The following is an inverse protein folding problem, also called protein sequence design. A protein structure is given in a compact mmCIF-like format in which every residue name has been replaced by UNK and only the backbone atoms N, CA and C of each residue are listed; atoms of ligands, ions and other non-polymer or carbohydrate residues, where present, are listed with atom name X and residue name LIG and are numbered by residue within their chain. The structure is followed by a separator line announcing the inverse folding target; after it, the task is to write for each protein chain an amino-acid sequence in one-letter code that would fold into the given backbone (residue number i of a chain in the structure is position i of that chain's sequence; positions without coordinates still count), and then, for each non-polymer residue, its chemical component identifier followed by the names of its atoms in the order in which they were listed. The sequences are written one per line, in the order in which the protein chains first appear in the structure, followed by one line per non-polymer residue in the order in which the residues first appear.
data_IF_338483455537
#
_entry.id   IF_338483455537
#
_cell.length_a   1.000
_cell.length_b   1.000
_cell.length_c   1.000
_cell.angle_alpha   90.00
_cell.angle_beta   90.00
_cell.angle_gamma   90.00
#
_symmetry.space_group_name_H-M   'P 1'
#
loop_
_entity.id
_entity.type
_entity.pdbx_description
1 polymer ?
#
# COMPACT_ATOMS: atom_id res chain seq x y z
N UNK A 1 -25.80 11.02 2.84
CA UNK A 1 -24.60 10.81 3.64
C UNK A 1 -24.05 9.98 3.99
N UNK A 2 -24.33 8.54 4.22
CA UNK A 2 -23.82 7.70 4.84
C UNK A 2 -23.07 6.76 3.27
N UNK A 3 -23.08 6.96 2.55
CA UNK A 3 -22.72 6.06 1.21
C UNK A 3 -21.77 6.78 0.91
N UNK A 4 -20.98 8.13 1.26
CA UNK A 4 -19.21 8.40 1.08
C UNK A 4 -19.10 8.57 2.11
N UNK A 5 -19.17 7.97 3.49
CA UNK A 5 -18.65 7.79 4.63
C UNK A 5 -17.28 7.24 4.38
N UNK A 6 -17.50 5.62 3.80
CA UNK A 6 -16.51 4.74 3.69
C UNK A 6 -15.60 5.11 2.91
N UNK A 7 -15.53 6.02 1.86
CA UNK A 7 -14.89 6.38 0.31
C UNK A 7 -13.78 7.16 1.98
N UNK A 8 -14.17 8.63 2.07
CA UNK A 8 -13.50 9.44 2.86
C UNK A 8 -12.81 8.64 4.09
N UNK A 9 -13.11 8.09 5.15
CA UNK A 9 -12.47 7.18 5.99
C UNK A 9 -11.02 6.39 5.72
N UNK A 10 -11.49 5.66 4.57
CA UNK A 10 -10.61 4.75 4.13
C UNK A 10 -9.21 5.27 3.60
N UNK A 11 -10.05 6.30 2.74
CA UNK A 11 -8.48 6.86 1.97
C UNK A 11 -8.05 8.09 3.17
N UNK A 12 -8.72 8.48 3.92
CA UNK A 12 -8.00 9.37 5.14
C UNK A 12 -6.70 8.30 6.26
N UNK A 13 -7.58 7.00 6.05
CA UNK A 13 -7.24 6.32 6.80
C UNK A 13 -5.37 5.60 5.93
N UNK A 14 -5.60 5.58 4.36
CA UNK A 14 -4.69 5.56 3.75
C UNK A 14 -3.77 6.53 3.81
N UNK A 15 -4.50 7.89 3.37
CA UNK A 15 -3.22 9.28 3.50
C UNK A 15 -2.72 9.15 5.05
N UNK A 16 -3.16 8.72 6.48
CA UNK A 16 -2.02 8.22 7.76
C UNK A 16 -1.09 7.62 7.23
N UNK A 17 -1.75 6.19 6.61
CA UNK A 17 -0.29 4.93 6.60
C UNK A 17 0.64 5.72 5.57
N UNK A 18 0.52 6.39 4.82
CA UNK A 18 1.35 6.54 3.64
C UNK A 18 2.17 7.77 3.93
N UNK A 19 1.21 8.69 5.49
CA UNK A 19 2.42 9.81 6.19
C UNK A 19 3.37 8.61 7.13
N UNK A 20 2.48 7.47 7.67
CA UNK A 20 3.56 7.54 8.52
C UNK A 20 5.06 6.29 7.55
N UNK A 21 4.51 6.08 7.16
CA UNK A 21 5.86 5.01 6.74
C UNK A 21 6.59 6.18 6.34
N UNK A 22 6.30 7.43 5.20
CA UNK A 22 7.33 8.48 4.84
C UNK A 22 7.95 9.21 5.49
N UNK A 23 7.28 9.34 6.59
CA UNK A 23 7.86 10.05 8.10
C UNK A 23 9.00 8.81 8.47
N UNK A 24 8.35 7.96 8.38
CA UNK A 24 9.69 6.95 9.07
C UNK A 24 11.25 6.40 7.99
N UNK A 25 10.37 6.82 6.74
CA UNK A 25 11.99 6.78 5.37
C UNK A 25 12.23 7.99 5.50
N UNK A 26 11.84 9.18 5.92
CA UNK A 26 12.41 10.13 5.97
C UNK A 26 13.63 10.78 6.85
N UNK A 27 13.54 10.14 7.81
CA UNK A 27 14.45 9.90 8.85
C UNK A 27 15.80 8.71 8.40
N UNK A 28 15.57 8.10 7.66
CA UNK A 28 16.49 6.88 7.34
C UNK A 28 17.67 7.27 6.40
N UNK A 29 18.56 6.92 6.13
CA UNK A 29 19.44 6.92 5.36
C UNK A 29 19.00 6.98 4.19
N UNK A 30 19.36 7.89 2.96
CA UNK A 30 19.34 7.81 1.55
C UNK A 30 20.08 7.06 0.51
N UNK A 31 19.21 6.08 0.66
CA UNK A 31 20.04 5.46 -0.81
C UNK A 31 18.94 5.48 -1.90
N UNK A 32 19.49 5.23 -2.66
CA UNK A 32 18.64 4.94 -4.11
C UNK A 32 17.37 4.32 -4.65
N UNK A 33 17.41 3.62 -3.92
CA UNK A 33 15.82 2.54 -3.69
C UNK A 33 14.94 3.68 -2.54
N UNK A 34 15.59 3.79 -1.69
CA UNK A 34 14.71 4.47 -0.63
C UNK A 34 14.18 6.06 -1.22
N UNK A 35 14.71 6.79 -2.14
CA UNK A 35 14.79 7.85 -2.42
C UNK A 35 13.26 7.51 -3.80
N UNK A 36 13.56 6.68 -4.08
CA UNK A 36 12.42 6.01 -5.56
C UNK A 36 11.03 5.75 -4.87
N UNK A 37 11.26 4.99 -3.23
CA UNK A 37 10.22 4.47 -2.27
C UNK A 37 9.76 5.75 -1.63
N UNK A 38 10.33 6.74 -1.67
CA UNK A 38 9.97 7.92 -0.94
C UNK A 38 9.07 8.89 -2.32
N UNK A 39 9.48 8.67 -3.36
CA UNK A 39 8.49 9.08 -4.61
C UNK A 39 7.50 8.10 -4.66
N UNK A 40 7.45 6.87 -4.66
CA UNK A 40 6.05 6.03 -4.48
C UNK A 40 5.38 6.80 -3.54
N UNK A 41 5.72 6.84 -2.26
CA UNK A 41 4.80 7.64 -0.96
C UNK A 41 4.33 8.59 -1.11
N UNK A 42 5.19 9.57 -1.52
CA UNK A 42 4.66 10.95 -2.13
C UNK A 42 3.97 11.19 -3.26
N UNK A 43 3.60 10.02 -4.21
CA UNK A 43 2.30 9.75 -4.75
C UNK A 43 1.30 9.20 -4.68
N UNK A 44 1.41 8.61 -3.94
CA UNK A 44 0.43 7.82 -2.67
C UNK A 44 -0.34 8.96 -1.53
N UNK A 45 0.44 9.37 -1.49
CA UNK A 45 0.11 10.35 -0.40
C UNK A 45 -1.09 11.33 -1.15
N UNK A 46 -0.32 11.98 -2.22
CA UNK A 46 -0.80 13.06 -2.95
C UNK A 46 -2.30 12.19 -3.61
N UNK A 47 -2.79 11.08 -4.41
CA UNK A 47 -3.50 10.61 -4.50
C UNK A 47 -4.74 10.56 -3.33
N UNK A 48 -4.36 10.03 -2.61
CA UNK A 48 -5.18 9.79 -1.34
C UNK A 48 -5.63 10.60 -0.74
N UNK A 49 -4.95 11.84 -0.75
CA UNK A 49 -5.40 13.14 -0.02
C UNK A 49 -6.17 13.82 -0.87
N UNK A 50 -5.93 13.77 -2.09
CA UNK A 50 -6.70 14.46 -3.63
C UNK A 50 -8.10 13.39 -3.52
N UNK A 51 -8.58 12.59 -3.87
CA UNK A 51 -9.37 11.90 -3.44
C UNK A 51 -10.33 11.80 -2.25
N UNK A 52 -9.66 12.54 -0.96
CA UNK A 52 -10.50 13.22 0.21
C UNK A 52 -10.69 14.24 -0.17
N UNK A 53 -10.15 15.82 -0.61
CA UNK A 53 -10.46 16.60 -0.60
C UNK A 53 -11.44 17.10 -1.92
N UNK A 54 -11.43 15.82 -3.13
CA UNK A 54 -11.97 16.17 -3.87
C UNK A 54 -13.87 15.93 -3.67
N UNK A 55 -13.80 14.84 -2.67
CA UNK A 55 -15.33 14.34 -2.02
C UNK A 55 -15.54 15.15 -0.92
N UNK A 56 -14.73 15.85 -0.78
CA UNK A 56 -15.03 17.11 0.43
C UNK A 56 -15.53 18.11 -0.65
N UNK A 57 -14.77 18.57 -1.40
CA UNK A 57 -15.49 19.62 -2.37
C UNK A 57 -14.46 20.57 -1.87
N UNK A 58 -13.19 20.61 -1.03
CA UNK A 58 -12.29 22.04 -1.22
C UNK A 58 -11.68 22.73 -2.08
N UNK A 59 -11.49 23.94 -1.71
CA UNK A 59 -10.77 24.88 -2.52
C UNK A 59 -9.57 23.82 -3.23
N UNK A 60 -9.31 24.45 -4.55
CA UNK A 60 -10.09 25.32 -5.11
C UNK A 60 -11.09 24.82 -6.36
N UNK A 61 -11.02 23.52 -6.34
CA UNK A 61 -11.96 22.91 -6.83
C UNK A 61 -11.98 21.14 -7.12
N UNK A 62 -13.38 20.80 -7.08
CA UNK A 62 -13.55 19.72 -7.28
C UNK A 62 -12.68 18.89 -8.45
N UNK A 63 -12.85 19.52 -9.84
CA UNK A 63 -12.36 19.07 -10.52
C UNK A 63 -10.94 19.33 -10.72
N UNK A 64 -10.01 20.27 -9.88
CA UNK A 64 -8.85 20.31 -10.10
C UNK A 64 -7.90 19.38 -9.19
N UNK A 65 -8.54 18.29 -7.71
CA UNK A 65 -8.72 17.22 -7.23
C UNK A 65 -9.11 16.05 -7.77
N UNK A 66 -9.72 16.09 -8.94
CA UNK A 66 -10.27 15.00 -9.38
C UNK A 66 -8.96 14.73 -10.81
N UNK A 67 -8.30 16.11 -11.39
CA UNK A 67 -7.21 16.24 -11.86
C UNK A 67 -5.93 15.33 -11.65
N UNK A 68 -5.76 16.24 -9.81
CA UNK A 68 -4.58 15.63 -9.83
C UNK A 68 -4.51 13.92 -9.05
N UNK A 69 -5.88 13.63 -8.96
CA UNK A 69 -6.21 11.95 -8.18
C UNK A 69 -5.64 10.95 -9.41
N UNK A 70 -6.04 11.90 -10.68
CA UNK A 70 -6.27 10.96 -11.90
C UNK A 70 -4.27 11.14 -12.59
N UNK A 71 -4.05 12.22 -12.33
CA UNK A 71 -2.41 12.27 -12.90
C UNK A 71 -1.60 11.32 -11.77
N UNK A 72 -2.07 11.12 -10.30
CA UNK A 72 -1.59 10.23 -9.78
C UNK A 72 -1.48 8.56 -9.57
N UNK A 73 -2.55 8.69 -10.02
CA UNK A 73 -3.04 7.23 -10.61
C UNK A 73 -2.08 6.63 -12.14
N UNK A 74 -1.90 7.42 -12.74
CA UNK A 74 -0.93 7.36 -13.85
C UNK A 74 -0.08 6.90 -13.78
N UNK A 75 0.38 7.99 -12.68
CA UNK A 75 2.51 7.98 -12.31
C UNK A 75 2.60 6.76 -11.54
N UNK A 76 1.60 6.05 -10.89
CA UNK A 76 2.08 5.32 -9.83
C UNK A 76 2.42 3.53 -10.86
N UNK A 77 2.40 3.71 -11.62
CA UNK A 77 2.46 2.41 -12.25
C UNK A 77 4.15 2.66 -13.18
N UNK A 78 4.55 4.15 -13.47
CA UNK A 78 5.79 4.13 -13.83
C UNK A 78 6.56 3.93 -12.53
N UNK A 79 5.91 4.38 -11.33
CA UNK A 79 7.01 4.53 -10.07
C UNK A 79 7.00 3.44 -9.76
N UNK A 80 5.96 2.48 -9.61
CA UNK A 80 6.54 1.28 -9.51
C UNK A 80 7.42 0.39 -10.42
N UNK A 81 7.46 0.75 -12.14
CA UNK A 81 8.32 -0.20 -12.67
C UNK A 81 9.72 0.50 -11.87
N UNK A 82 9.91 2.01 -11.98
CA UNK A 82 10.96 2.46 -11.41
C UNK A 82 11.50 1.97 -10.60
N UNK A 83 10.91 1.71 -9.20
CA UNK A 83 11.05 1.27 -8.17
C UNK A 83 11.69 -0.59 -8.10
N UNK A 84 10.88 -1.60 -9.01
CA UNK A 84 11.36 -2.53 -9.28
C UNK A 84 12.63 -2.83 -9.98
N UNK A 85 12.89 -1.81 -11.14
CA UNK A 85 14.28 -0.88 -11.54
C UNK A 85 15.27 -1.20 -10.81
N UNK A 86 15.30 -0.22 -9.97
CA UNK A 86 16.03 0.47 -9.03
C UNK A 86 16.69 -0.36 -7.96
N UNK A 87 15.69 -0.86 -7.68
CA UNK A 87 15.28 -2.21 -6.29
C UNK A 87 16.71 -3.13 -6.75
N UNK A 88 16.66 -3.85 -8.02
CA UNK A 88 17.31 -4.37 -8.45
C UNK A 88 18.67 -4.39 -9.37
N UNK A 89 18.93 -3.00 -9.50
CA UNK A 89 20.28 -2.12 -10.23
C UNK A 89 20.10 -2.94 -11.54
N UNK A 90 18.90 -2.48 -12.16
CA UNK A 90 18.84 -3.07 -13.68
C UNK A 90 19.85 -2.06 -14.51
N UNK A 91 20.33 -2.54 -15.60
CA UNK A 91 21.25 -1.86 -16.83
C UNK A 91 20.17 -1.38 -17.52
N UNK A 92 20.00 -0.62 -18.07
CA UNK A 92 19.21 -0.26 -19.32
C UNK A 92 18.28 0.41 -18.80
N UNK A 93 18.76 2.27 -19.26
CA UNK A 93 17.86 3.19 -19.01
C UNK A 93 16.40 3.51 -19.93
N UNK A 94 16.92 3.00 -21.16
CA UNK A 94 16.19 3.52 -22.25
C UNK A 94 14.61 3.13 -22.25
N UNK A 95 14.11 2.02 -21.59
CA UNK A 95 13.20 1.58 -21.11
C UNK A 95 12.32 2.46 -20.17
N UNK A 96 12.97 2.99 -18.93
CA UNK A 96 12.81 3.75 -18.20
C UNK A 96 12.31 5.04 -18.79
N UNK A 97 13.16 5.92 -19.66
CA UNK A 97 13.17 7.29 -20.70
C UNK A 97 12.10 7.00 -21.23
N UNK A 98 11.65 6.24 -21.83
CA UNK A 98 10.67 5.47 -23.19
C UNK A 98 9.22 5.63 -22.04
N UNK A 99 9.25 5.30 -20.96
CA UNK A 99 7.96 4.92 -19.53
C UNK A 99 7.53 6.44 -19.22
N UNK A 100 8.87 7.07 -18.83
CA UNK A 100 8.67 8.53 -18.42
C UNK A 100 8.12 9.17 -19.67
N UNK A 101 8.59 9.43 -20.74
CA UNK A 101 8.31 10.03 -21.89
C UNK A 101 6.91 9.79 -22.13
N UNK A 102 6.66 8.34 -22.39
CA UNK A 102 4.81 8.08 -22.30
C UNK A 102 4.12 8.50 -21.64
N UNK A 103 4.61 8.58 -20.30
CA UNK A 103 4.03 8.86 -19.14
C UNK A 103 3.69 10.63 -18.82
N UNK A 104 4.55 11.19 -19.11
CA UNK A 104 4.37 12.86 -20.04
C UNK A 104 3.90 13.43 -20.77
N UNK A 105 3.87 12.24 -22.04
CA UNK A 105 3.22 12.71 -22.80
C UNK A 105 1.36 12.81 -22.97
N UNK A 106 1.21 12.13 -22.04
CA UNK A 106 -0.61 11.93 -21.76
C UNK A 106 -0.96 13.07 -20.58
N UNK A 107 -0.23 13.71 -19.82
CA UNK A 107 -0.29 14.44 -18.81
C UNK A 107 -1.08 15.31 -19.37
N UNK A 108 -1.17 16.12 -20.26
CA UNK A 108 -1.82 16.97 -20.99
C UNK A 108 -3.42 16.77 -21.22
N UNK A 109 -3.46 16.23 -21.92
CA UNK A 109 -4.81 15.16 -22.34
C UNK A 109 -5.13 14.80 -21.05
N UNK A 110 -4.95 14.60 -19.70
CA UNK A 110 -5.61 14.17 -18.79
C UNK A 110 -6.07 15.26 -18.28
N UNK A 111 -5.04 16.20 -17.64
CA UNK A 111 -5.34 17.45 -16.92
C UNK A 111 -6.43 18.66 -17.87
N UNK A 112 -6.62 18.38 -19.17
CA UNK A 112 -7.89 18.78 -19.86
C UNK A 112 -8.70 18.42 -20.24
N UNK A 113 -9.07 17.18 -19.42
CA UNK A 113 -10.47 16.36 -19.64
C UNK A 113 -10.72 15.82 -20.93
N UNK A 114 -9.45 15.51 -21.54
CA UNK A 114 -9.54 14.77 -23.17
C UNK A 114 -9.84 13.64 -23.31
N UNK A 115 -9.10 12.89 -22.06
CA UNK A 115 -9.48 11.14 -21.86
C UNK A 115 -10.65 10.99 -20.85
N UNK A 116 -10.72 11.79 -19.46
CA UNK A 116 -11.80 11.25 -19.03
C UNK A 116 -12.15 13.07 -18.42
N UNK A 117 -13.69 12.80 -18.79
CA UNK A 117 -14.24 14.18 -18.16
C UNK A 117 -14.68 13.69 -16.45
N UNK A 118 -14.67 15.38 -15.94
CA UNK A 118 -14.56 14.99 -14.30
C UNK A 118 -15.57 14.88 -13.66
N UNK A 119 -16.39 13.92 -13.38
CA UNK A 119 -17.27 13.82 -12.55
C UNK A 119 -18.40 14.76 -12.36
N UNK A 120 -19.57 14.43 -12.39
CA UNK A 120 -20.54 15.33 -11.95
C UNK A 120 -21.43 15.04 -10.68
N UNK A 121 -21.33 15.80 -9.56
CA UNK A 121 -21.89 15.48 -8.33
C UNK A 121 -23.29 15.94 -8.43
N UNK A 122 -23.94 14.43 -7.98
CA UNK A 122 -25.20 14.64 -7.81
C UNK A 122 -25.90 14.44 -6.30
N UNK A 123 -26.70 15.43 -5.88
CA UNK A 123 -27.52 15.36 -4.95
C UNK A 123 -28.54 14.66 -4.61
N UNK A 124 -28.49 13.40 -3.51
CA UNK A 124 -29.98 12.02 -3.76
C UNK A 124 -30.56 12.63 -2.73
N UNK A 125 -31.56 12.51 -2.57
CA UNK A 125 -32.91 12.76 -1.82
C UNK A 125 -32.61 12.87 -0.02
N UNK A 126 -31.55 12.02 0.20
CA UNK A 126 -31.07 11.90 1.78
C UNK A 126 -29.94 13.12 1.82
N UNK A 127 -29.81 13.56 1.31
CA UNK A 127 -28.98 15.24 1.40
C UNK A 127 -27.23 14.53 0.56
N UNK A 128 -26.96 13.17 0.28
CA UNK A 128 -25.93 12.59 0.08
C UNK A 128 -25.28 13.18 -1.14
N UNK A 129 -24.16 13.35 -1.72
CA UNK A 129 -23.35 13.37 -2.79
C UNK A 129 -23.22 12.33 -3.56
N UNK A 130 -23.78 12.01 -4.94
CA UNK A 130 -23.17 10.94 -5.43
C UNK A 130 -22.15 11.60 -6.71
N UNK A 131 -20.77 11.46 -7.17
CA UNK A 131 -20.36 11.20 -8.46
C UNK A 131 -20.78 10.59 -9.59
N UNK A 132 -21.26 10.77 -10.45
CA UNK A 132 -21.81 10.10 -11.68
C UNK A 132 -20.39 10.49 -12.64
N UNK A 133 -19.82 9.71 -13.42
CA UNK A 133 -19.15 9.27 -14.03
C UNK A 133 -19.94 9.10 -15.42
N UNK A 134 -19.82 9.91 -16.37
CA UNK A 134 -21.16 10.38 -16.96
C UNK A 134 -20.96 9.56 -18.52
N UNK A 135 -19.26 9.65 -18.94
CA UNK A 135 -19.27 9.24 -20.29
C UNK A 135 -17.41 8.95 -20.66
N UNK A 136 -17.02 7.66 -20.86
CA UNK A 136 -16.06 7.14 -21.21
C UNK A 136 -15.73 6.96 -22.27
N UNK A 137 -14.98 8.02 -23.07
CA UNK A 137 -14.39 8.65 -23.98
C UNK A 137 -13.99 7.55 -24.83
N UNK A 138 -13.67 7.13 -26.01
CA UNK A 138 -12.74 6.28 -26.55
C UNK A 138 -11.10 7.03 -26.34
N UNK A 139 -10.93 8.33 -26.40
CA UNK A 139 -9.74 8.42 -26.42
C UNK A 139 -9.29 8.04 -25.34
N UNK A 140 -9.60 7.42 -24.15
CA UNK A 140 -8.99 6.79 -22.79
C UNK A 140 -8.16 5.31 -23.14
N UNK A 141 -8.58 4.80 -24.53
CA UNK A 141 -7.94 3.92 -24.98
C UNK A 141 -6.48 3.97 -24.74
N UNK A 142 -5.72 5.49 -25.29
CA UNK A 142 -4.83 5.91 -25.33
C UNK A 142 -3.75 5.81 -23.97
N UNK A 143 -4.60 6.39 -22.85
CA UNK A 143 -3.55 5.90 -21.42
C UNK A 143 -3.59 4.46 -21.35
N UNK A 144 -4.76 3.98 -21.60
CA UNK A 144 -4.48 2.53 -21.23
C UNK A 144 -3.62 1.37 -21.58
N UNK A 145 -3.75 2.04 -22.87
CA UNK A 145 -2.52 1.26 -23.73
C UNK A 145 -1.45 1.29 -23.40
N UNK A 146 -0.98 2.75 -22.88
CA UNK A 146 0.41 2.70 -21.97
C UNK A 146 0.54 2.29 -20.95
N UNK A 147 -0.73 2.20 -20.12
CA UNK A 147 -1.05 1.38 -18.59
C UNK A 147 -0.75 0.59 -18.81
N UNK A 148 -1.26 -0.61 -19.44
CA UNK A 148 -0.85 -1.86 -20.18
C UNK A 148 0.17 -2.27 -20.59
N UNK A 149 1.13 -1.21 -21.23
CA UNK A 149 2.54 -1.33 -22.00
C UNK A 149 3.64 -1.32 -20.38
N UNK A 150 3.40 -0.71 -19.51
CA UNK A 150 3.90 -0.67 -18.39
C UNK A 150 3.83 -1.68 -17.51
N UNK A 151 2.52 -2.36 -17.62
CA UNK A 151 2.54 -3.08 -16.28
C UNK A 151 3.10 -4.52 -17.15
N UNK A 152 2.95 -4.68 -18.23
CA UNK A 152 3.56 -5.93 -19.01
C UNK A 152 4.87 -5.54 -19.11
N UNK A 153 5.80 -4.82 -19.31
CA UNK A 153 6.89 -4.58 -18.96
C UNK A 153 7.38 -4.57 -17.67
N UNK A 154 6.63 -4.37 -16.61
CA UNK A 154 7.11 -4.72 -15.30
C UNK A 154 7.06 -6.30 -14.64
N UNK A 155 6.41 -6.66 -15.47
CA UNK A 155 5.54 -8.32 -15.45
C UNK A 155 6.69 -9.14 -16.33
N UNK A 156 7.38 -8.51 -17.45
CA UNK A 156 8.35 -9.10 -18.17
C UNK A 156 9.89 -8.91 -17.17
N UNK A 157 9.67 -7.99 -16.55
CA UNK A 157 10.88 -7.97 -15.72
C UNK A 157 11.18 -8.67 -14.63
N UNK A 158 9.75 -8.84 -13.93
CA UNK A 158 9.92 -9.62 -12.66
C UNK A 158 10.22 -10.90 -12.59
N UNK A 159 9.35 -11.46 -14.33
CA UNK A 159 9.24 -12.62 -14.68
C UNK A 159 10.99 -13.03 -15.15
N UNK A 160 11.55 -12.07 -15.58
CA UNK A 160 13.47 -12.41 -15.95
C UNK A 160 14.49 -12.21 -14.67
N UNK A 161 13.98 -11.52 -13.38
CA UNK A 161 14.27 -11.60 -12.22
C UNK A 161 14.14 -13.06 -11.20
N UNK A 162 13.13 -13.74 -11.68
CA UNK A 162 12.86 -15.18 -11.21
C UNK A 162 13.57 -16.11 -11.45
N UNK A 163 13.48 -16.10 -13.30
CA UNK A 163 14.44 -16.76 -13.90
C UNK A 163 15.85 -16.21 -13.69
N UNK A 164 16.47 -15.39 -13.21
CA UNK A 164 18.02 -15.29 -13.23
C UNK A 164 18.05 -15.49 -11.74
N UNK A 165 17.74 -14.98 -10.35
CA UNK A 165 17.30 -15.35 -9.30
C UNK A 165 16.66 -16.21 -8.48
N UNK A 166 16.04 -17.00 -9.10
CA UNK A 166 15.17 -17.83 -8.50
C UNK A 166 14.00 -17.38 -7.56
N UNK A 167 12.86 -17.90 -7.45
CA UNK A 167 11.90 -17.72 -6.62
C UNK A 167 12.55 -17.37 -4.82
N UNK A 168 13.53 -17.95 -4.73
CA UNK A 168 13.72 -17.29 -3.20
C UNK A 168 14.56 -16.27 -3.09
N UNK A 169 14.52 -15.53 -4.31
CA UNK A 169 15.14 -14.26 -3.83
C UNK A 169 14.58 -12.89 -2.78
N UNK A 170 15.56 -12.74 -2.09
CA UNK A 170 14.60 -12.18 -0.77
C UNK A 170 14.12 -10.92 -1.23
N UNK A 171 12.88 -10.72 -0.77
CA UNK A 171 11.94 -9.60 -1.13
C UNK A 171 11.76 -9.55 -2.60
N UNK A 172 11.80 -10.29 -3.55
CA UNK A 172 10.97 -10.78 -4.96
C UNK A 172 9.95 -11.00 -4.93
N UNK A 173 9.15 -12.06 -4.39
CA UNK A 173 7.87 -12.28 -3.84
C UNK A 173 7.04 -11.63 -3.11
N UNK A 174 7.46 -10.71 -2.87
CA UNK A 174 6.71 -9.58 -1.91
C UNK A 174 6.54 -8.49 -2.91
N UNK A 175 7.31 -8.20 -3.64
CA UNK A 175 7.02 -7.22 -4.81
C UNK A 175 6.00 -7.72 -5.44
N UNK A 176 6.25 -8.91 -6.32
CA UNK A 176 5.32 -9.69 -7.06
C UNK A 176 4.18 -9.59 -6.34
N UNK A 177 3.59 -9.98 -5.20
CA UNK A 177 2.48 -9.59 -4.51
C UNK A 177 1.74 -8.55 -4.16
N UNK A 178 3.07 -7.60 -4.15
CA UNK A 178 2.73 -6.11 -4.23
C UNK A 178 1.45 -5.89 -5.09
N UNK A 179 2.59 -6.02 -6.57
CA UNK A 179 1.86 -5.27 -8.15
C UNK A 179 1.16 -6.28 -8.32
N UNK A 180 0.76 -7.38 -7.61
CA UNK A 180 -0.54 -8.12 -7.55
C UNK A 180 -2.08 -7.43 -7.26
N UNK A 181 -1.77 -7.16 -5.67
CA UNK A 181 -2.51 -6.80 -4.86
C UNK A 181 -3.18 -4.82 -5.49
N UNK A 182 -2.42 -4.73 -5.61
CA UNK A 182 -2.37 -3.34 -6.65
C UNK A 182 -3.41 -3.35 -7.72
N UNK A 183 -3.11 -4.09 -8.90
CA UNK A 183 -3.78 -4.65 -9.85
C UNK A 183 -5.43 -5.35 -9.81
N UNK A 184 -5.33 -6.20 -8.44
CA UNK A 184 -6.92 -6.97 -8.13
C UNK A 184 -7.63 -5.60 -7.53
N UNK A 185 -6.87 -4.82 -6.97
CA UNK A 185 -7.88 -3.71 -5.90
C UNK A 185 -8.03 -2.53 -7.18
N UNK A 186 -7.32 -2.10 -8.27
CA UNK A 186 -8.03 -1.44 -9.21
C UNK A 186 -9.14 -1.75 -10.25
N UNK A 187 -8.70 -3.16 -10.22
CA UNK A 187 -9.98 -3.89 -11.20
C UNK A 187 -10.96 -4.05 -10.11
N UNK A 188 -10.98 -4.32 -8.86
CA UNK A 188 -12.51 -4.30 -7.94
C UNK A 188 -13.24 -3.29 -8.22
N UNK A 189 -11.89 -1.67 -8.02
CA UNK A 189 -12.63 -0.86 -7.84
C UNK A 189 -13.68 -0.30 -9.39
N UNK A 190 -13.17 -0.77 -10.50
CA UNK A 190 -13.69 -0.60 -11.78
C UNK A 190 -14.57 -1.51 -12.39
N UNK A 191 -14.93 -2.83 -11.44
CA UNK A 191 -15.65 -4.29 -11.96
C UNK A 191 -17.09 -4.01 -11.17
N UNK A 192 -16.77 -3.62 -10.33
CA UNK A 192 -18.04 -3.83 -8.97
C UNK A 192 -19.01 -2.19 -9.43
N UNK A 193 -20.13 -2.29 -10.00
CA UNK A 193 -20.86 -1.29 -10.92
C UNK A 193 -21.54 -0.89 -9.09
N UNK A 194 -21.69 0.82 -8.38
CA UNK A 194 -22.07 0.88 -7.67
C UNK A 194 -21.66 0.76 -6.30
N UNK A 195 -20.12 -0.09 -6.50
CA UNK A 195 -18.88 0.33 -5.31
C UNK A 195 -18.93 1.54 -4.33
N UNK A 196 -19.42 1.28 -3.13
CA UNK A 196 -19.43 2.17 -1.89
C UNK A 196 -18.07 2.05 -1.07
N UNK A 197 -17.31 1.00 -1.39
CA UNK A 197 -16.08 0.54 -0.86
C UNK A 197 -14.95 1.26 -2.06
N UNK A 198 -13.81 1.78 -1.35
CA UNK A 198 -12.36 2.63 -2.02
C UNK A 198 -11.57 0.99 -2.34
N UNK A 199 -11.70 -0.08 -2.58
CA UNK A 199 -10.82 -1.11 -2.56
C UNK A 199 -9.23 -0.89 -3.58
N UNK A 200 -9.26 0.18 -3.92
CA UNK A 200 -8.20 0.81 -4.55
C UNK A 200 -6.91 1.06 -3.41
N UNK A 201 -7.59 2.16 -2.91
CA UNK A 201 -7.12 3.02 -1.36
C UNK A 201 -6.41 1.89 -0.55
N UNK A 202 -7.47 0.62 0.04
CA UNK A 202 -7.16 -0.28 0.86
C UNK A 202 -6.18 -0.86 0.22
N UNK A 203 -5.95 -1.29 -1.51
CA UNK A 203 -5.33 -2.08 -1.79
C UNK A 203 -3.79 -1.36 -2.18
N UNK A 204 -3.72 -0.07 -2.75
CA UNK A 204 -2.46 0.70 -1.90
C UNK A 204 -1.58 0.59 -0.58
N UNK A 205 -2.27 0.82 0.31
CA UNK A 205 -1.74 0.75 1.44
C UNK A 205 -1.02 -0.80 1.38
N UNK A 206 -2.20 -1.91 1.51
CA UNK A 206 -1.48 -3.26 1.12
C UNK A 206 0.11 -2.92 0.44
N UNK A 207 0.21 -2.73 -0.75
CA UNK A 207 0.90 -2.70 -1.63
C UNK A 207 1.98 -1.94 -0.75
N UNK A 208 2.18 -0.52 -0.70
CA UNK A 208 3.09 0.21 0.09
C UNK A 208 3.83 -0.69 1.58
N UNK A 209 2.85 -1.08 2.01
CA UNK A 209 3.06 -2.00 3.22
C UNK A 209 4.15 -3.36 2.83
N UNK A 210 3.86 -3.87 1.63
CA UNK A 210 4.28 -5.07 0.82
C UNK A 210 6.51 -4.46 0.57
N UNK A 211 6.17 -3.64 -0.28
CA UNK A 211 7.32 -3.11 -0.76
C UNK A 211 8.12 -2.48 0.28
N UNK A 212 7.27 -2.11 1.69
CA UNK A 212 8.40 -1.46 3.02
C UNK A 212 8.81 -2.81 3.26
N UNK A 213 8.04 -4.24 3.33
CA UNK A 213 8.34 -4.89 4.01
C UNK A 213 9.72 -6.10 2.96
N UNK A 214 9.91 -5.89 1.36
CA UNK A 214 10.95 -6.41 0.45
C UNK A 214 12.38 -5.39 0.97
N UNK A 215 11.90 -3.92 1.22
CA UNK A 215 13.09 -3.33 1.43
C UNK A 215 14.02 -3.79 2.81
N UNK A 216 12.56 -3.86 3.77
CA UNK A 216 13.77 -4.72 5.14
C UNK A 216 14.11 -5.72 4.96
N UNK A 217 13.52 -6.69 4.70
CA UNK A 217 13.89 -7.89 4.13
C UNK A 217 15.38 -7.60 3.43
N UNK A 218 15.94 -7.07 2.65
CA UNK A 218 17.12 -6.76 2.14
C UNK A 218 18.29 -5.69 2.51
N UNK A 219 17.50 -5.90 4.42
CA UNK A 219 18.19 -4.81 5.63
C UNK A 219 19.02 -3.40 4.91
N UNK A 220 18.21 -2.91 4.05
CA UNK A 220 18.02 -1.33 3.34
C UNK A 220 17.74 -0.38 4.34
N UNK A 221 16.83 -1.14 5.56
CA UNK A 221 15.71 0.30 6.30
C UNK A 221 15.95 -0.71 7.54
N UNK A 222 16.01 0.16 8.78
CA UNK A 222 15.83 -0.56 9.97
C UNK A 222 14.31 0.18 10.71
N UNK A 223 13.53 -0.41 10.96
CA UNK A 223 12.31 0.13 11.42
C UNK A 223 12.39 0.19 12.98
N UNK A 224 11.71 1.21 13.39
CA UNK A 224 11.67 1.81 14.88
C UNK A 224 10.45 1.12 14.92
N UNK A 225 10.54 0.90 16.55
CA UNK A 225 9.29 -0.04 17.44
C UNK A 225 7.51 1.29 17.43
N UNK A 226 7.62 2.41 16.46
CA UNK A 226 7.25 3.49 16.52
C UNK A 226 6.61 3.34 15.44
N UNK A 227 7.38 3.29 14.65
CA UNK A 227 6.45 2.66 13.04
C UNK A 227 5.99 1.22 12.98
N UNK A 228 6.11 0.31 13.29
CA UNK A 228 5.19 -0.98 13.58
C UNK A 228 4.28 -0.83 14.47
N UNK A 229 4.22 -0.58 15.66
CA UNK A 229 2.75 0.18 16.35
C UNK A 229 1.89 0.50 15.42
N UNK A 230 2.06 2.16 14.30
CA UNK A 230 1.54 2.52 14.04
C UNK A 230 1.17 2.02 13.18
N UNK A 231 2.10 1.43 11.71
CA UNK A 231 1.27 0.28 10.84
C UNK A 231 -0.07 -0.86 11.21
N UNK A 232 0.25 -1.15 12.65
CA UNK A 232 -0.66 -2.27 13.10
C UNK A 232 -2.09 -0.97 13.55
N UNK A 233 -2.19 -0.01 14.49
CA UNK A 233 -3.20 0.72 14.45
C UNK A 233 -4.01 0.80 13.12
N UNK A 234 -3.12 1.48 12.22
CA UNK A 234 -3.74 1.93 10.66
C UNK A 234 -4.43 0.54 9.91
N UNK A 235 -3.96 -0.48 9.89
CA UNK A 235 -4.39 -1.80 9.87
C UNK A 235 -5.27 -2.10 10.10
N UNK A 236 -5.29 -2.04 11.35
CA UNK A 236 -6.40 -2.43 12.24
C UNK A 236 -7.73 -2.06 11.85
N UNK A 237 -7.45 -0.28 11.86
CA UNK A 237 -8.69 0.90 11.74
C UNK A 237 -9.15 0.30 10.14
N UNK A 238 -8.00 0.08 9.24
CA UNK A 238 -8.78 -0.15 7.82
C UNK A 238 -9.37 -1.25 7.71
N UNK A 239 -9.19 -2.45 8.59
CA UNK A 239 -9.97 -3.57 8.65
C UNK A 239 -11.31 -3.80 9.53
N UNK A 240 -11.49 -2.57 10.59
CA UNK A 240 -12.42 -2.39 11.55
C UNK A 240 -13.61 -1.59 10.50
N UNK A 241 -12.96 -0.58 9.86
CA UNK A 241 -14.04 0.30 8.51
C UNK A 241 -14.54 -1.20 7.43
N UNK A 242 -13.60 -1.84 6.76
CA UNK A 242 -14.18 -2.87 5.73
C UNK A 242 -15.17 -3.64 6.09
N UNK A 243 -15.02 -4.14 7.74
CA UNK A 243 -15.68 -5.44 8.38
C UNK A 243 -17.78 -4.52 8.36
N UNK A 244 -16.97 -2.66 9.21
CA UNK A 244 -18.49 -2.31 9.77
C UNK A 244 -19.07 -1.98 8.24
N UNK A 245 -18.77 -1.92 7.01
CA UNK A 245 -19.88 -1.52 5.77
C UNK A 245 -19.63 -2.67 5.15
N UNK A 246 -18.99 -3.99 5.00
CA UNK A 246 -19.29 -5.15 4.49
C UNK A 246 -19.63 -6.13 4.97
N UNK A 247 -19.56 -6.43 6.49
CA UNK A 247 -19.90 -7.32 7.25
C UNK A 247 -21.47 -6.77 8.18
N UNK A 248 -21.64 -5.83 8.96
CA UNK A 248 -22.38 -5.75 9.67
C UNK A 248 -23.92 -5.27 9.68
N UNK A 249 -23.82 -4.97 8.19
CA UNK A 249 -24.95 -4.14 7.87
C UNK A 249 -25.50 -5.44 6.99
N UNK A 250 -25.41 -6.34 5.75
CA UNK A 250 -25.51 -7.84 5.64
C UNK A 250 -25.89 -8.54 6.94
N UNK A 251 -25.20 -8.91 7.37
CA UNK A 251 -25.14 -9.99 8.56
C UNK A 251 -26.85 -9.81 9.52
N UNK A 252 -26.75 -8.00 9.52
CA UNK A 252 -28.24 -8.26 10.19
C UNK A 252 -29.75 -8.02 9.43
N UNK A 253 -28.98 -7.68 8.62
CA UNK A 253 -30.16 -7.94 7.25
C UNK A 253 -30.56 -9.43 7.24
N UNK A 254 -29.86 -10.26 7.40
CA UNK A 254 -29.88 -11.35 6.86
C UNK A 254 -30.45 -12.24 8.31
N UNK A 255 -30.07 -11.46 10.00
CA UNK A 255 -31.03 -12.05 11.11
C UNK A 255 -32.28 -11.44 10.96
N UNK A 256 -32.77 -10.31 10.03
CA UNK A 256 -33.74 -9.61 10.39
C UNK A 256 -34.77 -10.95 9.71
N UNK A 257 -34.37 -10.74 8.00
CA UNK A 257 -35.17 -11.39 6.94
C UNK A 257 -34.95 -12.87 7.49
N UNK A 258 -34.04 -13.95 7.78
CA UNK A 258 -34.01 -15.24 7.39
C UNK A 258 -33.85 -15.46 9.29
N UNK A 259 -33.73 -15.21 9.71
CA UNK A 259 -33.85 -15.63 11.31
C UNK A 259 -35.15 -14.95 12.27
N UNK A 260 -35.46 -14.18 11.40
CA UNK A 260 -36.71 -13.52 12.42
C UNK A 260 -36.37 -12.93 13.90
N UNK A 261 -35.12 -12.56 13.64
CA UNK A 261 -35.10 -11.78 15.11
C UNK A 261 -35.60 -10.61 15.10
N UNK A 262 -35.80 -10.34 16.35
CA UNK A 262 -36.01 -8.33 16.85
C UNK A 262 -34.51 -8.05 16.78
N UNK A 263 -34.80 -6.43 16.09
CA UNK A 263 -33.98 -5.65 15.65
C UNK A 263 -32.92 -5.82 16.61
N UNK A 264 -32.80 -5.48 18.39
CA UNK A 264 -31.97 -5.55 19.25
C UNK A 264 -30.91 -6.71 19.03
N UNK A 265 -31.93 -7.43 18.78
CA UNK A 265 -30.98 -9.24 18.89
C UNK A 265 -30.19 -9.19 17.69
N UNK A 266 -30.61 -8.66 16.06
CA UNK A 266 -29.73 -8.90 14.95
C UNK A 266 -28.72 -7.83 15.15
N UNK A 267 -29.02 -6.68 15.97
CA UNK A 267 -27.76 -6.02 16.24
C UNK A 267 -27.04 -6.34 17.24
N UNK A 268 -27.26 -6.68 18.48
CA UNK A 268 -26.51 -7.39 19.26
C UNK A 268 -25.28 -9.11 18.49
N UNK A 269 -26.15 -9.61 17.58
CA UNK A 269 -25.42 -10.70 16.74
C UNK A 269 -24.26 -10.01 16.16
N UNK A 270 -24.93 -9.02 15.42
CA UNK A 270 -23.89 -8.43 14.32
C UNK A 270 -22.92 -7.81 15.60
N UNK A 271 -22.72 -6.75 16.02
CA UNK A 271 -22.13 -6.44 17.11
C UNK A 271 -21.06 -7.72 17.56
N UNK A 272 -21.46 -8.83 17.89
CA UNK A 272 -20.66 -10.18 18.58
C UNK A 272 -19.83 -10.66 17.02
N UNK A 273 -20.40 -10.83 16.39
CA UNK A 273 -19.41 -10.94 14.53
C UNK A 273 -18.50 -10.20 14.64
N UNK A 274 -18.49 -8.86 14.53
CA UNK A 274 -18.15 -7.96 14.61
C UNK A 274 -16.88 -7.90 15.69
N UNK A 275 -16.85 -7.83 16.71
CA UNK A 275 -15.82 -8.01 17.79
C UNK A 275 -15.02 -9.80 17.36
N UNK A 276 -15.51 -10.66 17.30
CA UNK A 276 -15.13 -12.04 16.81
C UNK A 276 -14.03 -11.63 15.64
N UNK A 277 -14.59 -11.27 14.56
CA UNK A 277 -13.42 -10.52 13.05
C UNK A 277 -12.50 -10.10 13.88
N UNK A 278 -12.90 -8.82 14.49
CA UNK A 278 -11.45 -7.85 15.18
C UNK A 278 -10.90 -8.22 16.09
N UNK A 279 -11.01 -9.50 17.06
CA UNK A 279 -9.98 -10.13 17.90
C UNK A 279 -8.88 -11.05 16.80
N UNK A 280 -9.85 -12.03 15.74
CA UNK A 280 -8.78 -12.45 15.02
C UNK A 280 -7.69 -11.50 14.16
N UNK A 281 -8.47 -10.72 13.84
CA UNK A 281 -7.47 -9.41 12.54
C UNK A 281 -6.79 -9.12 13.64
N UNK A 282 -7.29 -8.63 14.56
CA UNK A 282 -5.85 -8.03 15.30
C UNK A 282 -4.22 -9.22 16.22
N UNK A 283 -5.15 -10.42 16.07
CA UNK A 283 -4.39 -11.58 16.46
C UNK A 283 -3.28 -11.91 15.18
N UNK A 284 -4.36 -11.75 13.99
CA UNK A 284 -2.81 -12.26 13.31
C UNK A 284 -2.19 -11.13 12.53
N UNK A 285 -2.78 -9.62 12.52
CA UNK A 285 -1.50 -8.65 12.84
C UNK A 285 -0.52 -8.47 13.44
N UNK A 286 -1.12 -8.50 14.75
CA UNK A 286 0.29 -8.68 15.98
C UNK A 286 1.12 -9.58 15.43
N UNK A 287 0.64 -10.73 14.88
CA UNK A 287 1.42 -12.03 14.72
C UNK A 287 2.45 -11.90 13.20
N UNK A 288 2.00 -11.07 12.30
CA UNK A 288 2.51 -10.63 11.33
C UNK A 288 3.71 -9.65 11.52
N UNK A 289 3.30 -8.55 12.32
CA UNK A 289 4.10 -7.63 12.55
C UNK A 289 5.28 -7.99 13.58
N UNK A 290 4.92 -9.14 14.75
CA UNK A 290 5.99 -9.42 15.48
C UNK A 290 6.66 -10.59 14.77
N UNK A 291 6.29 -11.53 13.56
CA UNK A 291 6.95 -12.00 12.79
C UNK A 291 8.29 -11.35 12.03
N UNK A 292 7.39 -10.27 11.67
CA UNK A 292 8.70 -9.08 10.74
C UNK A 292 9.86 -8.46 11.75
N UNK A 293 9.23 -8.27 12.91
CA UNK A 293 10.59 -7.66 14.37
C UNK A 293 11.44 -8.54 15.29
N UNK A 294 11.00 -10.07 15.13
CA UNK A 294 11.62 -10.90 16.04
C UNK A 294 12.97 -10.66 15.65
N UNK A 295 13.09 -11.07 14.39
CA UNK A 295 14.66 -11.14 13.61
C UNK A 295 15.57 -9.84 14.42
N UNK A 296 15.09 -8.86 14.16
CA UNK A 296 15.72 -7.33 14.47
C UNK A 296 16.14 -7.44 15.67
N UNK A 297 15.32 -7.84 17.01
CA UNK A 297 15.33 -7.88 18.53
C UNK A 297 16.53 -9.29 18.70
N UNK A 298 16.44 -10.30 18.11
CA UNK A 298 18.08 -11.12 18.42
C UNK A 298 18.76 -10.70 18.08
N UNK A 299 19.22 -10.19 16.60
CA UNK A 299 20.54 -9.52 16.53
C UNK A 299 20.77 -8.83 16.74
N UNK A 300 20.15 -7.59 17.50
CA UNK A 300 20.74 -6.56 18.04
C UNK A 300 21.10 -7.07 19.68
N UNK A 301 20.18 -7.80 20.13
CA UNK A 301 20.47 -8.71 21.19
C UNK A 301 21.86 -9.34 21.07
N UNK A 302 22.17 -10.27 20.26
CA UNK A 302 23.46 -10.91 19.72
C UNK A 302 24.74 -10.16 19.45
N UNK A 303 24.30 -8.20 18.77
CA UNK A 303 25.42 -7.38 18.75
C UNK A 303 25.61 -6.78 20.32
N UNK A 304 24.96 -6.84 20.96
CA UNK A 304 25.04 -5.88 22.13
C UNK A 304 25.84 -7.18 23.22
N UNK A 305 25.46 -8.11 23.37
CA UNK A 305 26.32 -8.85 23.72
C UNK A 305 27.43 -9.16 23.23
N UNK A 306 27.62 -9.59 22.23
CA UNK A 306 29.08 -9.43 21.70
C UNK A 306 30.00 -8.16 21.35
N UNK A 307 29.27 -7.47 21.73
CA UNK A 307 30.11 -6.04 21.92
C UNK A 307 30.08 -5.78 23.77
N UNK A 308 29.41 -5.95 24.35
CA UNK A 308 30.20 -6.21 25.83
C UNK A 308 31.16 -7.07 26.31
N UNK A 309 31.34 -8.70 25.45
CA UNK A 309 32.02 -9.67 25.53
C UNK A 309 33.42 -9.21 24.97
N UNK A 310 33.31 -8.47 23.78
CA UNK A 310 34.11 -8.48 23.30
C UNK A 310 34.93 -6.86 24.09
N UNK A 311 34.14 -6.25 24.92
CA UNK A 311 34.68 -5.10 25.85
C UNK A 311 35.42 -5.42 26.83
N UNK A 312 35.09 -6.77 27.20
CA UNK A 312 35.54 -7.39 28.47
C UNK A 312 36.73 -8.13 28.24
N UNK A 313 37.48 -8.13 26.83
CA UNK A 313 38.52 -9.29 26.76
C UNK A 313 39.56 -8.46 26.42
N UNK A 314 40.60 -8.54 27.45
CA UNK A 314 41.71 -7.79 27.25
C UNK A 314 43.24 -8.39 25.74
N UNK A 315 42.50 -9.70 26.19
CA UNK A 315 43.29 -10.53 24.47
C UNK A 315 42.94 -10.32 23.46
N UNK A 316 44.15 -10.28 22.02
CA UNK A 316 43.62 -10.20 20.73
C UNK A 316 43.05 -11.78 20.16
N UNK A 317 44.14 -12.43 21.15
CA UNK A 317 43.33 -13.76 20.20
C UNK A 317 42.07 -14.19 20.97
N UNK A 318 41.73 -13.87 22.03
CA UNK A 318 40.70 -14.46 22.48
C UNK A 318 38.83 -13.17 21.76
N UNK A 319 39.29 -12.09 21.35
CA UNK A 319 38.58 -11.30 20.21
C UNK A 319 38.51 -11.95 18.83
N UNK A 320 39.59 -12.14 18.20
CA UNK A 320 39.66 -13.52 16.92
C UNK A 320 38.55 -14.57 17.13
N UNK A 321 39.07 -15.10 18.23
CA UNK A 321 38.13 -16.44 18.40
C UNK A 321 36.98 -16.25 18.50
N UNK A 322 36.27 -14.95 19.57
CA UNK A 322 35.03 -14.99 19.54
C UNK A 322 34.00 -14.85 18.39
N UNK A 323 34.83 -13.40 17.44
CA UNK A 323 34.49 -13.22 16.12
C UNK A 323 34.45 -14.37 14.79
N UNK A 324 35.00 -15.20 15.36
CA UNK A 324 35.22 -16.27 13.95
C UNK A 324 33.74 -17.07 14.78
N UNK A 325 33.77 -17.34 16.24
CA UNK A 325 32.76 -17.82 16.13
C UNK A 325 31.10 -17.22 16.02
N UNK A 326 30.83 -16.00 16.29
CA UNK A 326 30.04 -15.50 16.06
C UNK A 326 29.50 -15.26 14.13
N UNK A 327 30.18 -15.29 13.53
CA UNK A 327 30.35 -15.01 11.91
C UNK A 327 29.94 -16.26 11.79
N UNK A 328 30.79 -17.77 12.37
CA UNK A 328 30.43 -19.12 11.97
C UNK A 328 28.12 -19.10 12.22
N UNK A 329 28.19 -18.22 14.05
CA UNK A 329 26.79 -18.96 14.18
C UNK A 329 25.70 -18.00 13.35
N UNK A 330 26.35 -16.88 12.50
CA UNK A 330 25.45 -15.74 11.80
C UNK A 330 25.01 -16.70 10.48
N UNK A 331 26.48 -16.84 9.53
CA UNK A 331 26.60 -17.49 8.62
C UNK A 331 26.24 -18.74 8.72
N UNK A 332 25.79 -19.51 9.12
CA UNK A 332 25.14 -21.25 8.94
C UNK A 332 26.35 -21.83 8.31
N UNK A 333 27.21 -22.01 8.80
CA UNK A 333 28.40 -22.79 8.12
C UNK A 333 29.07 -24.22 9.31
#
# INVERSE_FOLDING_TARGET
MLSQIPFIYVNLLALCSFLLMFTAFAASKKTPVIRVFMVVLGDCILWSGSCVLMRLQMWPSMHFWYYVSLVTLFIMELLFYWFVHTFYRQKGKLSLLLCFLGTAAILPGTVTGFYLAPPTPVRQADGGVVFLYDQMNWHILIPCVLFVAIIVMTACLLLKLVRQQGIHSPGLMVIIWGGLVMLVGNLMQIAIPGNTFPYDALAGVVFAALLMSALYKRRMFRMTLLVSRGILAVALALVCTLMATNLITPLRNFALEELHLSDASATVLAALAFAGVLVLAYTLLRKLVDAMFTREEQQDRQLKRFTTEVSQTLSTMEIMAKLSSAVTAEIGV
#
